data_IF_126572030744
#
_entry.id   IF_126572030744
#
_cell.length_a   1.000
_cell.length_b   1.000
_cell.length_c   1.000
_cell.angle_alpha   90.00
_cell.angle_beta   90.00
_cell.angle_gamma   90.00
#
_symmetry.space_group_name_H-M   'P 1'
#
loop_
_entity.id
_entity.type
_entity.pdbx_description
1 polymer ?
#
# COMPACT_ATOMS: atom_id res chain seq x y z
N UNK A 1 -25.57 8.78 17.46
CA UNK A 1 -25.23 10.37 16.86
C UNK A 1 -26.40 11.57 17.68
N UNK A 2 -25.82 12.34 17.69
CA UNK A 2 -26.06 13.82 18.24
C UNK A 2 -27.15 14.10 17.77
N UNK A 3 -28.08 14.74 17.89
CA UNK A 3 -29.08 15.27 17.68
C UNK A 3 -28.90 16.79 16.55
N UNK A 4 -29.44 17.24 15.88
CA UNK A 4 -28.83 18.29 15.31
C UNK A 4 -29.49 19.55 15.89
N UNK A 5 -28.24 20.67 16.37
CA UNK A 5 -28.42 21.48 17.35
C UNK A 5 -28.93 22.58 16.60
N UNK A 6 -30.12 23.22 17.28
CA UNK A 6 -30.91 24.27 16.86
C UNK A 6 -29.88 25.28 16.64
N UNK A 7 -30.54 26.48 15.67
CA UNK A 7 -29.33 27.84 15.55
C UNK A 7 -28.87 28.63 16.63
N UNK A 8 -29.54 28.63 17.78
CA UNK A 8 -28.85 29.62 19.14
C UNK A 8 -27.93 28.46 19.79
N UNK A 9 -28.47 27.45 19.43
CA UNK A 9 -27.37 26.19 20.55
C UNK A 9 -26.23 26.40 19.29
N UNK A 10 -26.62 26.13 18.34
CA UNK A 10 -24.92 26.42 17.71
C UNK A 10 -24.31 27.74 17.69
N UNK A 11 -24.94 28.64 17.70
CA UNK A 11 -24.20 30.22 18.06
C UNK A 11 -23.29 30.01 19.53
N UNK A 12 -23.60 29.18 20.24
CA UNK A 12 -22.76 29.12 21.50
C UNK A 12 -22.14 27.86 21.40
N UNK A 13 -22.24 27.22 20.98
CA UNK A 13 -20.74 26.14 20.99
C UNK A 13 -20.64 25.57 19.34
N UNK A 14 -19.92 26.65 19.19
CA UNK A 14 -18.98 27.14 17.90
C UNK A 14 -18.29 26.38 17.63
N UNK A 15 -17.45 25.49 19.05
CA UNK A 15 -16.15 24.88 18.70
C UNK A 15 -16.09 23.61 19.07
N UNK A 16 -17.69 23.14 19.96
CA UNK A 16 -18.29 21.77 19.97
C UNK A 16 -18.23 20.81 19.01
N UNK A 17 -17.22 20.15 18.44
CA UNK A 17 -17.49 19.24 17.29
C UNK A 17 -16.83 17.72 18.06
N UNK A 18 -17.63 16.93 18.00
CA UNK A 18 -17.57 15.21 18.92
C UNK A 18 -16.80 14.49 17.93
N UNK A 19 -17.26 14.62 16.80
CA UNK A 19 -16.44 13.95 15.87
C UNK A 19 -14.82 14.06 15.01
N UNK A 20 -14.84 15.37 14.92
CA UNK A 20 -13.78 16.28 14.24
C UNK A 20 -13.07 17.13 15.36
N UNK A 21 -12.34 16.63 16.39
CA UNK A 21 -11.18 17.46 17.27
C UNK A 21 -10.33 17.63 16.61
N UNK A 22 -9.41 19.31 17.14
CA UNK A 22 -8.37 19.44 15.79
C UNK A 22 -7.10 18.79 16.01
N UNK A 23 -6.98 17.81 17.52
CA UNK A 23 -5.75 16.69 17.15
C UNK A 23 -6.38 15.74 16.67
N UNK A 24 -7.48 15.07 16.41
CA UNK A 24 -7.96 14.13 15.47
C UNK A 24 -7.58 14.59 13.38
N UNK A 25 -7.07 15.69 13.59
CA UNK A 25 -6.98 16.53 12.64
C UNK A 25 -6.34 15.08 11.34
N UNK A 26 -5.23 14.13 11.90
CA UNK A 26 -5.11 13.21 11.05
C UNK A 26 -5.94 11.96 11.09
N UNK A 27 -6.84 11.65 11.75
CA UNK A 27 -6.77 10.13 12.25
C UNK A 27 -8.46 10.03 11.30
N UNK A 28 -8.90 11.52 10.79
CA UNK A 28 -9.79 11.06 9.35
C UNK A 28 -9.30 10.62 8.56
N UNK A 29 -7.85 11.27 7.78
CA UNK A 29 -7.06 11.16 6.65
C UNK A 29 -6.75 9.48 7.07
N UNK A 30 -6.24 9.44 8.49
CA UNK A 30 -6.32 8.03 8.57
C UNK A 30 -7.01 6.57 8.22
N UNK A 31 -8.42 7.03 8.82
CA UNK A 31 -9.68 6.58 8.99
C UNK A 31 -10.38 6.28 7.08
N UNK A 32 -10.24 7.11 6.48
CA UNK A 32 -10.25 6.83 4.97
C UNK A 32 -9.23 6.37 4.36
N UNK A 33 -7.65 6.02 4.54
CA UNK A 33 -7.22 5.61 4.10
C UNK A 33 -6.92 4.09 4.47
N UNK A 34 -6.89 3.49 5.95
CA UNK A 34 -7.85 2.52 6.49
C UNK A 34 -8.93 1.88 5.68
N UNK A 35 -9.79 2.25 5.71
CA UNK A 35 -10.83 2.20 4.74
C UNK A 35 -10.87 1.95 3.21
N UNK A 36 -9.85 2.50 2.71
CA UNK A 36 -9.82 2.53 1.23
C UNK A 36 -9.09 1.59 0.89
N UNK A 37 -7.90 1.11 1.70
CA UNK A 37 -7.17 0.30 1.67
C UNK A 37 -7.09 -1.08 2.03
N UNK A 38 -8.47 -1.27 3.21
CA UNK A 38 -8.64 -2.34 4.10
C UNK A 38 -7.79 -2.89 4.58
N UNK A 39 -7.12 -1.67 4.99
CA UNK A 39 -5.73 -1.91 6.38
C UNK A 39 -6.19 -3.04 7.78
N UNK A 40 -6.30 -3.88 7.70
CA UNK A 40 -6.67 -4.45 9.25
C UNK A 40 -6.33 -3.72 10.44
N UNK A 41 -5.14 -3.47 10.25
CA UNK A 41 -4.17 -3.17 11.81
C UNK A 41 -3.85 -1.52 11.46
N UNK A 42 -4.00 -0.71 12.28
CA UNK A 42 -4.00 0.83 12.33
C UNK A 42 -2.48 1.06 12.71
N UNK A 43 -1.53 -0.24 13.02
CA UNK A 43 -0.32 0.36 13.30
C UNK A 43 0.41 0.41 11.86
N UNK A 44 0.21 -0.69 11.31
CA UNK A 44 1.08 -0.64 9.83
C UNK A 44 0.60 0.81 9.17
N UNK A 45 -0.41 1.70 9.40
CA UNK A 45 -0.64 3.00 8.65
C UNK A 45 0.55 4.17 9.16
N UNK A 46 0.59 4.25 10.77
CA UNK A 46 1.39 4.72 11.19
C UNK A 46 2.99 4.63 11.04
N UNK A 47 3.03 3.48 10.90
CA UNK A 47 4.31 3.12 10.35
C UNK A 47 4.82 2.90 9.08
N UNK A 48 3.67 2.93 8.18
CA UNK A 48 4.19 3.56 6.59
C UNK A 48 4.08 5.09 6.70
N UNK A 49 3.40 5.86 7.67
CA UNK A 49 3.17 7.08 7.28
C UNK A 49 5.01 7.56 7.84
N UNK A 50 5.67 7.10 9.01
CA UNK A 50 6.53 7.67 9.49
C UNK A 50 7.65 7.01 8.69
N UNK A 51 7.65 5.82 8.09
CA UNK A 51 8.70 5.70 7.05
C UNK A 51 8.35 6.51 5.78
N UNK A 52 7.65 6.81 5.57
CA UNK A 52 7.44 7.85 4.27
C UNK A 52 7.78 9.11 4.60
N UNK A 53 7.94 9.81 6.01
CA UNK A 53 8.51 10.63 7.01
C UNK A 53 9.92 10.67 6.82
N UNK A 54 10.67 9.41 7.58
CA UNK A 54 12.10 8.88 7.00
C UNK A 54 12.93 9.48 6.05
N UNK A 55 12.08 8.64 4.80
CA UNK A 55 12.69 8.71 3.42
C UNK A 55 12.61 10.34 2.91
N UNK A 56 11.05 10.93 3.42
CA UNK A 56 11.76 13.30 3.01
C UNK A 56 12.51 13.43 3.29
N UNK A 57 12.92 13.44 5.02
CA UNK A 57 13.75 13.45 5.57
C UNK A 57 15.28 13.52 5.13
N UNK A 58 15.36 12.13 4.98
CA UNK A 58 16.58 11.90 4.26
C UNK A 58 17.16 12.67 2.54
N UNK A 59 15.71 12.42 2.32
CA UNK A 59 15.20 13.60 0.25
C UNK A 59 16.07 14.63 0.87
N UNK A 60 15.55 15.53 1.90
CA UNK A 60 15.61 17.13 2.40
C UNK A 60 17.08 17.04 2.42
N UNK A 61 17.36 16.23 3.54
CA UNK A 61 18.59 16.22 3.98
C UNK A 61 19.84 16.24 2.67
N UNK A 62 19.85 15.18 2.07
CA UNK A 62 20.53 15.47 0.61
C UNK A 62 20.29 16.88 -0.18
N UNK A 63 19.30 17.08 -0.25
CA UNK A 63 19.08 18.64 -0.78
C UNK A 63 19.94 19.48 0.20
N UNK A 64 20.00 19.63 0.92
CA UNK A 64 20.73 20.76 1.55
C UNK A 64 22.76 20.43 1.69
N UNK A 65 22.73 19.39 1.20
CA UNK A 65 24.14 19.09 1.18
C UNK A 65 24.79 20.19 0.05
N UNK A 66 25.63 20.71 0.55
CA UNK A 66 26.71 21.76 -0.02
C UNK A 66 27.30 21.39 -1.28
N UNK A 67 28.21 22.26 -2.15
CA UNK A 67 28.85 21.49 -3.36
C UNK A 67 30.06 21.46 -2.95
N UNK A 68 30.40 20.78 -2.16
CA UNK A 68 31.95 20.61 -1.63
C UNK A 68 31.71 18.61 -1.61
N UNK A 69 30.49 18.59 -1.41
CA UNK A 69 29.97 16.65 -1.59
C UNK A 69 28.97 16.39 -2.83
N UNK A 70 29.36 16.71 -3.49
CA UNK A 70 28.34 16.68 -4.77
C UNK A 70 28.26 15.41 -5.40
N UNK A 71 29.23 14.77 -5.03
CA UNK A 71 29.77 12.96 -5.84
C UNK A 71 28.88 12.69 -5.05
N UNK A 72 29.27 13.00 -3.41
CA UNK A 72 28.59 11.48 -2.22
C UNK A 72 27.16 12.09 -2.87
N UNK A 73 26.70 13.08 -2.90
CA UNK A 73 25.09 13.46 -3.20
C UNK A 73 24.10 12.82 -4.11
N UNK A 74 25.13 13.15 -4.96
CA UNK A 74 24.83 12.39 -6.42
C UNK A 74 24.38 10.36 -6.42
N UNK A 75 25.90 9.83 -5.81
CA UNK A 75 25.93 8.48 -5.30
C UNK A 75 24.52 8.02 -4.81
N UNK A 76 24.27 9.21 -3.57
CA UNK A 76 23.45 8.47 -2.39
C UNK A 76 21.91 8.63 -2.95
N UNK A 77 21.79 9.76 -3.80
CA UNK A 77 20.59 9.92 -3.98
C UNK A 77 20.35 8.91 -5.22
N UNK A 78 20.89 8.40 -6.55
CA UNK A 78 20.85 7.45 -6.90
C UNK A 78 20.33 5.84 -6.51
N UNK A 79 21.42 5.81 -5.22
CA UNK A 79 21.26 4.55 -4.46
C UNK A 79 19.47 4.81 -3.62
N UNK A 80 19.15 6.29 -3.23
CA UNK A 80 17.75 6.24 -2.88
C UNK A 80 16.69 6.20 -3.87
N UNK A 81 16.82 6.50 -5.28
CA UNK A 81 15.61 6.56 -6.13
C UNK A 81 15.90 4.87 -6.66
N UNK A 82 17.16 4.53 -7.18
CA UNK A 82 16.77 2.63 -6.98
C UNK A 82 15.84 2.19 -6.40
N UNK A 83 16.53 2.14 -5.03
CA UNK A 83 15.54 1.38 -3.93
C UNK A 83 14.59 1.46 -3.70
N UNK A 84 13.92 3.19 -4.04
CA UNK A 84 12.21 3.74 -4.12
C UNK A 84 11.79 3.05 -5.53
N UNK A 85 12.14 2.93 -6.40
CA UNK A 85 11.43 2.61 -7.32
C UNK A 85 11.73 0.95 -7.58
N UNK A 86 12.72 0.44 -7.25
CA UNK A 86 12.60 -0.71 -6.92
C UNK A 86 11.20 -1.56 -6.53
N UNK A 87 11.33 -0.94 -4.91
CA UNK A 87 10.29 -1.65 -4.48
C UNK A 87 9.06 -0.83 -4.75
N UNK A 88 8.90 0.22 -5.76
CA UNK A 88 7.27 0.71 -6.35
C UNK A 88 6.62 1.41 -5.66
N UNK A 89 7.68 2.51 -5.08
CA UNK A 89 6.76 3.69 -4.27
C UNK A 89 6.66 4.54 -5.54
N UNK A 90 8.12 4.82 -6.28
CA UNK A 90 8.50 6.11 -7.24
C UNK A 90 8.08 5.52 -8.39
N UNK A 91 7.36 5.84 -9.42
CA UNK A 91 6.91 5.64 -10.74
C UNK A 91 8.48 6.36 -11.66
N UNK A 92 9.08 6.78 -11.41
CA UNK A 92 10.21 7.25 -12.13
C UNK A 92 11.59 7.46 -10.99
N UNK A 93 12.73 7.76 -12.01
CA UNK A 93 14.25 7.80 -11.35
C UNK A 93 14.64 9.17 -11.33
N UNK A 94 14.10 9.73 -11.93
CA UNK A 94 14.62 10.67 -12.98
C UNK A 94 15.13 11.86 -11.45
N UNK A 95 14.28 12.36 -10.30
CA UNK A 95 14.25 13.20 -9.75
C UNK A 95 13.96 13.20 -8.59
N UNK A 96 14.54 13.83 -7.33
CA UNK A 96 14.63 13.72 -5.91
C UNK A 96 13.61 14.72 -5.56
N UNK A 97 12.88 15.39 -6.41
CA UNK A 97 11.45 15.94 -5.77
C UNK A 97 10.76 14.96 -5.81
N UNK A 98 10.70 14.08 -6.34
CA UNK A 98 9.13 13.03 -6.40
C UNK A 98 9.34 12.31 -5.11
N UNK A 99 10.76 11.81 -4.33
CA UNK A 99 10.71 11.93 -3.03
C UNK A 99 9.83 12.86 -1.89
N UNK A 100 9.79 13.78 -2.14
CA UNK A 100 9.07 14.68 -1.21
C UNK A 100 7.32 14.50 -1.00
N UNK A 101 6.88 14.00 -2.22
CA UNK A 101 5.44 14.36 -2.67
C UNK A 101 5.14 12.53 -1.80
N UNK A 102 6.06 11.36 -1.30
CA UNK A 102 6.08 10.01 -1.22
C UNK A 102 5.07 10.16 0.17
N UNK A 103 4.20 9.32 0.00
CA UNK A 103 3.13 9.46 1.46
C UNK A 103 2.76 8.00 1.62
N UNK A 104 1.66 8.02 2.55
CA UNK A 104 1.76 6.26 3.32
C UNK A 104 1.06 5.37 2.02
N UNK A 105 0.00 6.10 1.17
CA UNK A 105 -0.77 5.47 0.27
C UNK A 105 0.46 4.68 -0.97
N UNK A 106 1.59 5.52 -0.94
CA UNK A 106 2.04 4.34 -2.16
C UNK A 106 2.85 3.00 -1.36
N UNK A 107 3.02 2.94 -0.17
CA UNK A 107 2.82 1.46 0.43
C UNK A 107 1.89 0.83 0.82
N UNK A 108 0.77 1.14 0.37
CA UNK A 108 -1.01 0.81 0.68
C UNK A 108 -0.57 0.05 -0.56
N UNK A 109 -0.39 0.76 -1.85
CA UNK A 109 -0.56 0.30 -3.21
C UNK A 109 -0.03 -0.96 -3.39
N UNK A 110 1.23 -0.63 -2.89
CA UNK A 110 2.21 -2.27 -3.02
C UNK A 110 1.97 -3.22 -2.09
N UNK A 111 0.95 -3.48 -1.31
CA UNK A 111 0.94 -4.85 -0.46
C UNK A 111 -0.23 -5.45 -1.37
N UNK A 112 -0.21 -6.81 -1.61
CA UNK A 112 -0.21 -7.68 -1.97
C UNK A 112 -1.80 -7.58 -3.10
N UNK A 113 -3.02 -7.40 -1.36
CA UNK A 113 -4.59 -7.51 -2.40
C UNK A 113 -4.71 -5.93 -2.92
N UNK A 114 -3.49 -5.10 -2.78
CA UNK A 114 -3.75 -3.81 -3.64
C UNK A 114 -3.48 -4.31 -5.39
N UNK A 115 -2.05 -4.70 -5.29
CA UNK A 115 -1.47 -5.26 -6.65
C UNK A 115 -2.62 -6.37 -7.26
N UNK A 116 -2.97 -7.48 -6.32
CA UNK A 116 -4.18 -8.86 -7.15
C UNK A 116 -5.36 -7.85 -7.77
N UNK A 117 -5.98 -6.94 -7.00
CA UNK A 117 -6.98 -5.77 -7.77
C UNK A 117 -6.06 -5.05 -8.97
N UNK A 118 -4.97 -4.82 -9.34
CA UNK A 118 -4.39 -4.11 -10.22
C UNK A 118 -3.77 -5.45 -11.19
N UNK A 119 -3.82 -6.58 -11.18
CA UNK A 119 -3.66 -7.54 -11.95
C UNK A 119 -4.56 -8.24 -12.03
N UNK A 120 -5.98 -7.44 -11.94
CA UNK A 120 -7.50 -8.19 -12.21
C UNK A 120 -7.43 -9.42 -11.63
N UNK A 121 -6.62 -10.34 -10.77
CA UNK A 121 -7.00 -11.66 -9.96
C UNK A 121 -8.04 -10.89 -9.24
N UNK A 122 -8.23 -10.34 -8.86
CA UNK A 122 -9.14 -10.01 -7.76
C UNK A 122 -10.38 -8.98 -7.99
N UNK A 123 -11.34 -8.94 -7.99
CA UNK A 123 -12.85 -7.70 -8.07
C UNK A 123 -12.34 -6.65 -7.36
N UNK A 124 -12.58 -6.86 -6.39
CA UNK A 124 -12.48 -6.23 -5.05
C UNK A 124 -11.04 -5.87 -3.82
N UNK A 125 -10.78 -5.23 -3.50
CA UNK A 125 -10.46 -5.70 -2.22
C UNK A 125 -10.62 -5.92 -1.08
N UNK A 126 -11.44 -6.29 -0.88
CA UNK A 126 -12.18 -7.13 0.02
C UNK A 126 -11.79 -8.79 -0.14
N UNK A 127 -12.65 -9.13 -1.60
CA UNK A 127 -12.12 -10.22 -1.96
C UNK A 127 -10.23 -10.86 -1.90
N UNK A 128 -9.96 -9.72 -2.67
CA UNK A 128 -8.58 -10.34 -2.50
C UNK A 128 -7.77 -10.28 -1.19
N UNK A 129 -8.10 -9.74 -0.26
CA UNK A 129 -7.91 -10.05 0.96
C UNK A 129 -8.13 -11.44 1.88
N UNK A 130 -9.65 -11.52 0.92
CA UNK A 130 -9.82 -12.93 1.74
C UNK A 130 -9.53 -14.07 0.74
N UNK A 131 -8.53 -13.89 -0.04
CA UNK A 131 -8.46 -14.98 -1.04
C UNK A 131 -6.75 -15.23 -0.94
N UNK A 132 -6.51 -13.92 -0.34
CA UNK A 132 -4.56 -13.84 0.14
C UNK A 132 -4.67 -14.91 1.89
N UNK A 133 -5.52 -14.27 2.50
CA UNK A 133 -5.33 -14.61 4.32
C UNK A 133 -6.22 -16.54 3.80
N UNK A 134 -6.89 -16.87 3.01
CA UNK A 134 -6.94 -18.58 2.85
C UNK A 134 -5.46 -18.80 1.97
N UNK A 135 -4.99 -18.06 1.83
CA UNK A 135 -3.80 -19.14 1.30
C UNK A 135 -3.96 -19.76 -0.71
N UNK A 136 -4.56 -18.74 -1.41
CA UNK A 136 -5.40 -19.16 -2.23
C UNK A 136 -4.18 -18.57 -3.57
N UNK A 137 -2.92 -17.64 -2.74
CA UNK A 137 -1.87 -16.81 -3.36
C UNK A 137 -0.69 -17.32 -3.41
N UNK A 138 -0.33 -17.58 -4.31
CA UNK A 138 1.68 -17.73 -4.25
C UNK A 138 2.15 -16.83 -5.04
N UNK A 139 3.85 -15.80 -4.35
CA UNK A 139 4.37 -15.27 -4.80
C UNK A 139 5.93 -15.89 -5.16
N UNK A 140 6.37 -16.43 -6.43
CA UNK A 140 7.01 -17.08 -6.70
C UNK A 140 6.65 -18.74 -6.24
N UNK A 141 7.26 -19.24 -5.52
CA UNK A 141 6.96 -20.94 -4.92
C UNK A 141 6.87 -20.65 -3.61
N UNK A 142 6.44 -19.36 -3.06
CA UNK A 142 6.06 -19.60 -1.27
C UNK A 142 4.76 -19.23 -1.54
N UNK A 143 3.66 -19.75 -0.41
CA UNK A 143 2.42 -19.70 -0.71
C UNK A 143 2.30 -18.27 0.66
N UNK A 144 2.06 -17.12 0.19
CA UNK A 144 1.63 -16.06 1.27
C UNK A 144 0.12 -16.03 1.83
N UNK A 145 -0.04 -16.01 3.10
CA UNK A 145 -1.10 -15.79 4.14
C UNK A 145 -1.51 -14.43 4.41
N UNK A 146 -0.01 -13.44 4.62
CA UNK A 146 -0.31 -12.17 5.20
C UNK A 146 -0.23 -11.34 4.33
N UNK A 147 -1.40 -10.54 4.39
CA UNK A 147 -1.66 -9.60 3.48
C UNK A 147 -1.44 -8.24 3.73
N UNK A 148 -0.49 -8.17 4.61
CA UNK A 148 0.04 -6.91 4.48
C UNK A 148 1.73 -6.86 3.99
N UNK A 149 2.28 -7.64 3.41
CA UNK A 149 3.24 -7.93 2.48
C UNK A 149 3.52 -6.85 1.31
N UNK A 150 4.54 -6.37 1.65
CA UNK A 150 4.46 -5.46 0.72
C UNK A 150 5.79 -5.87 -0.91
N UNK A 151 4.96 -5.98 -1.97
CA UNK A 151 5.82 -6.58 -2.84
C UNK A 151 7.21 -5.57 -3.69
N UNK A 152 8.14 -6.14 -3.75
CA UNK A 152 8.85 -5.30 -4.69
C UNK A 152 8.44 -5.36 -6.24
N UNK A 153 9.02 -4.59 -7.54
CA UNK A 153 8.36 -4.43 -8.43
C UNK A 153 8.99 -5.84 -9.23
N UNK A 154 10.16 -6.41 -8.92
CA UNK A 154 11.10 -7.34 -9.32
C UNK A 154 10.12 -8.76 -9.05
N UNK A 155 9.48 -8.86 -8.59
CA UNK A 155 8.36 -9.84 -7.84
C UNK A 155 7.14 -10.09 -8.28
N UNK A 156 6.88 -8.67 -8.95
CA UNK A 156 5.44 -8.38 -9.33
C UNK A 156 5.00 -9.34 -10.30
N UNK A 157 6.27 -10.09 -11.31
CA UNK A 157 5.74 -11.17 -12.05
C UNK A 157 5.50 -12.25 -11.61
N UNK A 158 5.67 -12.81 -10.59
CA UNK A 158 5.68 -14.23 -10.31
C UNK A 158 4.74 -14.08 -9.41
N UNK A 159 3.68 -13.52 -9.31
CA UNK A 159 2.37 -13.40 -8.57
C UNK A 159 1.42 -14.27 -9.26
N UNK A 160 1.00 -15.58 -8.69
CA UNK A 160 0.39 -16.32 -9.15
C UNK A 160 -0.39 -17.35 -8.14
N UNK A 161 -1.68 -17.82 -9.00
CA UNK A 161 -2.75 -18.98 -7.99
C UNK A 161 -1.81 -20.13 -7.21
N UNK A 162 -1.80 -20.23 -6.38
CA UNK A 162 -1.36 -22.02 -5.56
C UNK A 162 -2.32 -22.73 -6.95
N UNK A 163 -1.32 -23.89 -7.40
CA UNK A 163 -1.72 -24.92 -7.80
C UNK A 163 -2.70 -25.26 -7.74
N UNK A 164 -3.22 -26.07 -6.04
CA UNK A 164 -4.37 -26.57 -5.71
C UNK A 164 -5.22 -25.91 -5.53
N UNK A 165 -5.25 -24.65 -5.73
CA UNK A 165 -6.03 -23.38 -5.17
C UNK A 165 -6.96 -24.17 -6.16
N UNK A 166 -8.65 -24.00 -5.29
CA UNK A 166 -9.72 -24.14 -6.20
C UNK A 166 -10.55 -22.98 -6.98
N UNK A 167 -9.77 -21.64 -6.92
CA UNK A 167 -9.78 -20.42 -7.55
C UNK A 167 -9.63 -20.59 -8.86
N UNK A 168 -8.25 -21.78 -8.86
CA UNK A 168 -7.07 -21.39 -10.08
C UNK A 168 -8.36 -22.83 -11.27
N UNK A 169 -8.42 -23.73 -10.28
CA UNK A 169 -9.58 -24.63 -10.90
C UNK A 169 -10.91 -24.05 -11.85
N UNK A 170 -11.05 -23.21 -11.23
CA UNK A 170 -12.84 -22.53 -11.44
C UNK A 170 -12.01 -21.86 -12.56
N UNK A 171 -11.28 -21.09 -12.80
CA UNK A 171 -10.96 -20.28 -13.87
C UNK A 171 -10.02 -21.17 -15.12
N UNK A 172 -9.68 -21.87 -14.97
CA UNK A 172 -9.21 -23.27 -16.12
C UNK A 172 -10.13 -24.03 -16.32
N UNK A 173 -11.36 -24.60 -15.96
CA UNK A 173 -12.90 -24.77 -15.56
C UNK A 173 -13.29 -24.25 -16.67
N UNK A 174 -13.19 -22.60 -16.65
CA UNK A 174 -13.88 -21.52 -17.69
C UNK A 174 -13.60 -21.16 -18.90
N UNK A 175 -12.30 -21.26 -19.09
CA UNK A 175 -11.25 -21.74 -20.17
C UNK A 175 -11.85 -22.51 -20.64
N UNK A 176 -12.19 -23.49 -20.44
CA UNK A 176 -11.55 -24.92 -20.94
C UNK A 176 -10.68 -25.85 -21.36
N UNK A 177 -9.69 -25.25 -19.99
CA UNK A 177 -8.74 -25.38 -20.25
C UNK A 177 -7.62 -26.41 -19.57
N UNK A 178 -8.90 -27.05 -18.59
CA UNK A 178 -8.65 -28.05 -17.45
C UNK A 178 -8.14 -28.82 -17.58
N UNK A 179 -6.44 -29.54 -17.18
CA UNK A 179 -6.18 -30.71 -17.11
C UNK A 179 -6.17 -31.61 -15.75
N UNK A 180 -6.62 -32.75 -15.77
CA UNK A 180 -6.51 -32.99 -14.75
C UNK A 180 -5.15 -33.92 -14.24
N UNK A 181 -4.44 -33.96 -14.88
CA UNK A 181 -3.11 -34.44 -15.04
C UNK A 181 -1.88 -33.57 -14.22
N UNK A 182 -2.19 -31.66 -13.69
CA UNK A 182 -1.25 -31.13 -13.43
C UNK A 182 -1.99 -30.92 -12.14
N UNK A 183 -3.09 -31.52 -11.59
CA UNK A 183 -3.31 -31.59 -10.11
C UNK A 183 -3.39 -32.23 -9.27
N UNK A 184 -2.47 -33.46 -9.68
CA UNK A 184 -1.98 -34.83 -8.85
C UNK A 184 -0.60 -34.54 -8.14
N UNK A 185 -0.45 -33.46 -7.68
CA UNK A 185 1.17 -32.83 -7.13
C UNK A 185 0.85 -32.00 -5.79
#
# INVERSE_FOLDING_TARGET
MVRKLKYHEQKLLRRLELVSWEASAGSLAEVKALRRYRLGRREDYVQYKALARTVRALARRLRDLGPASAAFRARCAAALLEKLYGLGLVSCRRSLSVCESLSAAAFCRRRLPCLLVKLRMAQNLRHAVTFVEQGHVRVGPEVVTDPALLIPRAVEDFITWVDASRLRQKVLDYNQERDDFDLAA
#
